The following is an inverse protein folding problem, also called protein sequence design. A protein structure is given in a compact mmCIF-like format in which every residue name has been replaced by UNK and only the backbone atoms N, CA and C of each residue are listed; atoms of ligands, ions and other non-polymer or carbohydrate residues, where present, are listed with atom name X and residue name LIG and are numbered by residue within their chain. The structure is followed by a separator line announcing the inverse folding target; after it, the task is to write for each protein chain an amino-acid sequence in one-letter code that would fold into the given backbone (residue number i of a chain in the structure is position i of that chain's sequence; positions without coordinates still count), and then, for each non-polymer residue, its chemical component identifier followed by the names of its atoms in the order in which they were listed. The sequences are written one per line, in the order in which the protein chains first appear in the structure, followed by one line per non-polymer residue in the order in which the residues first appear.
data_IF_063402668902
#
_entry.id   IF_063402668902
#
_cell.length_a   1.000
_cell.length_b   1.000
_cell.length_c   1.000
_cell.angle_alpha   90.00
_cell.angle_beta   90.00
_cell.angle_gamma   90.00
#
_symmetry.space_group_name_H-M   'P 1'
#
loop_
_entity.id
_entity.type
_entity.pdbx_description
1 polymer ?
#
# COMPACT_ATOMS: atom_id res chain seq x y z
N UNK A 1 29.35 0.50 19.43
CA UNK A 1 28.23 1.76 18.61
C UNK A 1 28.11 1.17 17.55
N UNK A 2 28.54 0.64 16.35
CA UNK A 2 28.59 0.41 15.22
C UNK A 2 27.34 -0.76 14.73
N UNK A 3 27.11 -1.76 15.23
CA UNK A 3 26.09 -3.08 15.12
C UNK A 3 24.66 -1.79 15.18
N UNK A 4 24.33 -1.42 16.00
CA UNK A 4 23.03 -0.86 16.28
C UNK A 4 22.79 -0.15 14.79
N UNK A 5 23.58 0.95 14.27
CA UNK A 5 23.81 1.40 13.15
C UNK A 5 23.11 0.86 11.58
N UNK A 6 23.82 -0.53 11.87
CA UNK A 6 23.98 -1.39 10.74
C UNK A 6 22.43 -2.02 10.49
N UNK A 7 21.81 -3.05 11.92
CA UNK A 7 20.62 -3.49 12.07
C UNK A 7 19.88 -2.15 11.83
N UNK A 8 19.99 -1.18 11.95
CA UNK A 8 19.00 0.01 11.63
C UNK A 8 18.74 -0.17 9.89
N UNK A 9 20.12 0.22 9.68
CA UNK A 9 19.85 0.31 7.93
C UNK A 9 19.20 -0.97 6.97
N UNK A 10 19.66 -2.11 7.36
CA UNK A 10 19.10 -3.72 7.12
C UNK A 10 17.34 -3.32 7.21
N UNK A 11 16.44 -2.57 8.06
CA UNK A 11 15.41 -3.06 8.84
C UNK A 11 14.51 -1.96 7.70
N UNK A 12 15.73 -0.65 6.56
CA UNK A 12 14.95 -0.03 5.77
C UNK A 12 15.09 -0.20 4.72
N UNK A 13 16.00 -0.82 4.16
CA UNK A 13 16.29 -1.48 2.79
C UNK A 13 14.57 -1.81 1.91
N UNK A 14 14.42 -0.99 0.94
CA UNK A 14 13.05 -1.26 0.27
C UNK A 14 12.50 -2.40 -0.42
N UNK A 15 11.47 -2.94 -0.47
CA UNK A 15 11.42 -4.23 -1.03
C UNK A 15 11.50 -4.38 -2.60
N UNK A 16 11.85 -5.16 -2.98
CA UNK A 16 12.57 -5.42 -4.48
C UNK A 16 12.64 -4.21 -5.46
N UNK A 17 13.65 -3.62 -4.62
CA UNK A 17 14.44 -2.17 -4.83
C UNK A 17 14.91 -1.83 -6.54
N UNK A 18 15.66 -2.80 -6.53
CA UNK A 18 16.11 -2.59 -8.12
C UNK A 18 15.86 -3.32 -9.17
N UNK A 19 14.62 -4.47 -8.77
CA UNK A 19 13.45 -4.45 -9.85
C UNK A 19 12.57 -3.82 -10.28
N UNK A 20 12.04 -3.00 -8.97
CA UNK A 20 10.96 -2.19 -9.10
C UNK A 20 11.83 -0.74 -9.97
N UNK A 21 12.69 -0.20 -9.57
CA UNK A 21 13.20 0.80 -9.99
C UNK A 21 13.72 0.50 -11.70
N UNK A 22 14.38 -0.50 -11.91
CA UNK A 22 14.52 -1.06 -13.55
C UNK A 22 12.89 -0.72 -13.91
N UNK A 23 12.28 -1.52 -13.40
CA UNK A 23 10.47 -1.50 -14.18
C UNK A 23 10.40 -0.22 -14.61
N UNK A 24 10.85 0.37 -14.08
CA UNK A 24 10.26 2.09 -14.28
C UNK A 24 11.03 2.64 -15.90
N UNK A 25 11.96 1.71 -16.09
CA UNK A 25 12.62 2.13 -17.71
C UNK A 25 13.28 3.69 -17.65
N UNK A 26 14.08 4.25 -16.61
CA UNK A 26 14.16 5.78 -16.30
C UNK A 26 15.02 6.16 -17.26
N UNK A 27 14.29 7.29 -18.19
CA UNK A 27 15.24 8.06 -19.30
C UNK A 27 15.49 9.39 -19.30
N UNK A 28 16.56 9.79 -19.88
CA UNK A 28 16.63 11.01 -19.68
C UNK A 28 15.48 12.19 -19.98
N UNK A 29 15.67 13.74 -19.01
CA UNK A 29 14.79 14.23 -19.14
C UNK A 29 13.35 13.79 -18.37
N UNK A 30 12.89 12.94 -18.02
CA UNK A 30 12.09 12.26 -17.64
C UNK A 30 10.82 12.93 -16.46
N UNK A 31 10.02 12.46 -16.33
CA UNK A 31 9.23 12.87 -15.07
C UNK A 31 8.30 11.48 -14.55
N UNK A 32 8.66 11.70 -13.18
CA UNK A 32 8.12 10.02 -12.32
C UNK A 32 7.74 10.86 -10.86
N UNK A 33 6.92 9.71 -10.74
CA UNK A 33 6.01 9.66 -9.55
C UNK A 33 6.52 8.64 -8.42
N UNK A 34 6.81 8.57 -7.36
CA UNK A 34 7.17 7.27 -6.32
C UNK A 34 5.67 7.74 -5.62
N UNK A 35 4.78 6.96 -5.79
CA UNK A 35 3.41 6.94 -4.89
C UNK A 35 3.07 6.76 -3.64
N UNK A 36 4.35 6.21 -3.45
CA UNK A 36 4.37 6.04 -1.62
C UNK A 36 5.89 5.76 -1.16
N UNK A 37 6.42 7.26 -0.62
CA UNK A 37 7.41 7.85 -0.42
C UNK A 37 8.01 6.97 0.81
N UNK A 38 7.05 6.54 2.04
CA UNK A 38 7.27 6.08 2.79
C UNK A 38 9.01 6.25 3.37
N UNK A 39 10.04 5.60 3.77
CA UNK A 39 11.16 5.53 4.15
C UNK A 39 12.22 6.25 3.13
N UNK A 40 11.60 6.60 2.11
CA UNK A 40 12.20 7.18 0.85
C UNK A 40 13.47 6.92 0.34
N UNK A 41 13.03 5.03 0.01
CA UNK A 41 14.74 4.06 -0.03
C UNK A 41 14.33 4.14 -1.65
N UNK A 42 12.87 3.67 -2.28
CA UNK A 42 12.19 4.12 -3.31
C UNK A 42 13.02 4.94 -4.19
N UNK A 43 12.48 5.97 -3.47
CA UNK A 43 12.62 7.46 -4.48
C UNK A 43 14.59 7.91 -3.96
N UNK A 44 15.11 7.77 -3.20
CA UNK A 44 16.49 7.98 -3.45
C UNK A 44 17.28 6.79 -4.35
N UNK A 45 16.64 5.59 -4.41
CA UNK A 45 16.81 5.23 -5.96
C UNK A 45 16.58 5.47 -7.11
N UNK A 46 15.59 6.07 -7.11
CA UNK A 46 14.96 6.94 -8.57
C UNK A 46 16.04 8.10 -8.75
N UNK A 47 16.13 9.04 -7.68
CA UNK A 47 16.74 10.09 -7.74
C UNK A 47 18.22 9.42 -8.44
N UNK A 48 19.21 9.05 -7.52
CA UNK A 48 20.21 8.39 -8.19
C UNK A 48 20.65 8.04 -9.61
N UNK A 49 19.38 7.61 -10.70
CA UNK A 49 19.40 7.21 -11.72
C UNK A 49 18.92 8.43 -13.03
N UNK A 50 18.57 9.35 -12.39
CA UNK A 50 17.65 10.61 -13.05
C UNK A 50 19.12 11.68 -13.60
N UNK A 51 18.95 11.94 -14.70
CA UNK A 51 19.86 12.76 -14.63
C UNK A 51 18.77 14.59 -14.81
N UNK A 52 20.14 15.53 -14.72
CA UNK A 52 19.95 17.08 -14.00
C UNK A 52 18.55 17.57 -14.65
N UNK A 53 17.88 16.93 -15.46
CA UNK A 53 16.41 17.21 -16.42
C UNK A 53 15.27 17.05 -15.83
N UNK A 54 15.42 15.67 -15.41
CA UNK A 54 13.85 15.07 -14.70
C UNK A 54 14.17 15.55 -13.02
N UNK A 55 12.85 14.93 -13.09
CA UNK A 55 12.30 15.31 -12.23
C UNK A 55 11.05 14.19 -11.26
N UNK A 56 10.86 14.42 -10.07
CA UNK A 56 10.55 13.20 -8.92
C UNK A 56 9.03 13.52 -8.43
N UNK A 57 8.10 13.77 -8.33
CA UNK A 57 7.36 13.40 -7.33
C UNK A 57 6.78 12.61 -6.58
N UNK A 58 7.42 12.87 -5.32
CA UNK A 58 6.71 11.74 -4.27
C UNK A 58 5.30 12.31 -3.24
N UNK A 59 5.11 11.05 -3.37
CA UNK A 59 3.43 11.27 -2.23
C UNK A 59 3.68 9.99 -0.97
N UNK A 60 3.17 10.86 0.29
CA UNK A 60 2.69 10.34 1.24
C UNK A 60 1.94 10.71 2.50
N UNK A 61 0.57 10.39 2.77
CA UNK A 61 -0.51 11.26 3.42
C UNK A 61 0.12 10.67 4.54
N UNK A 62 1.81 10.32 4.98
CA UNK A 62 2.12 10.39 6.86
C UNK A 62 2.67 11.44 7.00
N UNK A 63 2.41 12.13 8.07
CA UNK A 63 3.48 13.35 8.56
C UNK A 63 4.62 12.93 8.80
N UNK A 64 4.85 11.67 9.33
CA UNK A 64 6.50 10.92 9.34
C UNK A 64 6.97 10.74 8.28
N UNK A 65 6.87 11.05 7.43
CA UNK A 65 7.14 10.36 6.32
C UNK A 65 8.26 11.77 5.33
N UNK A 66 8.06 13.07 6.42
CA UNK A 66 8.36 14.22 5.68
C UNK A 66 9.54 14.18 6.51
N UNK A 67 10.54 13.19 7.58
CA UNK A 67 11.65 13.18 8.24
C UNK A 67 12.39 12.84 7.22
N UNK A 68 12.37 12.16 5.74
CA UNK A 68 12.89 11.61 4.61
C UNK A 68 12.98 12.01 3.68
N UNK A 69 12.27 13.28 3.75
CA UNK A 69 12.26 14.27 2.42
C UNK A 69 14.04 14.74 2.42
N UNK A 70 14.62 14.81 0.94
CA UNK A 70 15.71 14.96 0.54
C UNK A 70 15.91 16.22 -0.24
N UNK A 71 17.22 16.73 0.49
CA UNK A 71 17.03 18.21 -0.21
C UNK A 71 17.62 18.34 -2.29
N UNK A 72 17.03 18.15 -2.94
CA UNK A 72 17.30 17.82 -4.13
C UNK A 72 16.30 18.49 -5.14
N UNK A 73 17.10 19.42 -5.61
CA UNK A 73 16.05 20.58 -6.61
C UNK A 73 15.28 19.61 -8.42
N UNK A 74 15.77 18.70 -7.83
CA UNK A 74 14.92 17.57 -8.75
C UNK A 74 13.80 16.51 -8.25
N UNK A 75 13.66 16.90 -6.90
CA UNK A 75 12.58 16.71 -5.86
C UNK A 75 11.71 17.03 -5.23
N UNK A 76 10.16 16.84 -5.72
CA UNK A 76 9.40 17.31 -5.05
C UNK A 76 8.82 16.62 -4.11
N UNK A 77 8.41 16.98 -2.89
CA UNK A 77 7.58 15.83 -1.73
C UNK A 77 6.42 16.27 -1.99
N UNK A 78 4.79 15.63 -1.81
CA UNK A 78 3.61 16.06 -1.87
C UNK A 78 3.02 15.17 -0.64
N UNK A 79 2.57 16.11 0.64
CA UNK A 79 1.92 15.52 1.73
C UNK A 79 0.63 15.14 1.46
N UNK A 80 0.53 14.25 0.38
CA UNK A 80 -1.34 13.18 0.20
C UNK A 80 -1.49 12.43 -0.10
N UNK A 81 -2.61 11.81 0.02
CA UNK A 81 -2.91 10.01 -0.34
C UNK A 81 -2.56 10.36 -2.19
N UNK A 82 -2.44 9.43 -2.16
CA UNK A 82 -1.98 8.95 -3.88
C UNK A 82 -3.54 9.07 -4.42
N UNK A 83 -4.41 8.72 -3.95
CA UNK A 83 -5.52 9.01 -4.73
C UNK A 83 -5.78 10.29 -5.11
N UNK A 84 -5.04 11.65 -4.74
CA UNK A 84 -4.94 12.68 -5.40
C UNK A 84 -4.33 13.40 -6.23
N UNK A 85 -3.34 12.00 -7.22
CA UNK A 85 -2.33 12.40 -7.88
C UNK A 85 -2.60 13.34 -9.43
N UNK A 86 -3.61 12.64 -9.66
CA UNK A 86 -4.39 14.47 -10.91
C UNK A 86 -4.48 15.47 -10.15
N UNK A 87 -4.90 15.56 -9.12
CA UNK A 87 -5.35 16.91 -8.85
C UNK A 87 -3.54 17.68 -8.19
N UNK A 88 -2.45 16.97 -8.08
CA UNK A 88 -1.12 17.58 -8.11
C UNK A 88 -0.47 17.77 -9.18
N UNK A 89 -0.92 16.71 -10.23
CA UNK A 89 -0.25 16.91 -11.20
C UNK A 89 -0.68 18.13 -12.09
N UNK A 90 -2.29 18.50 -11.90
CA UNK A 90 -2.57 19.49 -12.31
C UNK A 90 -1.70 21.04 -11.61
N UNK A 91 -1.76 20.56 -10.10
CA UNK A 91 -1.02 21.97 -9.85
C UNK A 91 0.24 22.00 -9.75
N UNK A 92 1.12 21.31 -10.01
CA UNK A 92 2.34 21.56 -10.69
C UNK A 92 2.35 21.88 -12.37
N UNK A 93 1.63 21.59 -12.92
CA UNK A 93 1.32 21.88 -14.45
C UNK A 93 1.75 20.79 -15.38
N UNK A 94 1.85 19.21 -14.44
CA UNK A 94 2.40 17.92 -15.43
C UNK A 94 1.43 18.01 -15.96
N UNK A 95 1.72 17.70 -17.34
CA UNK A 95 0.77 17.31 -18.15
C UNK A 95 0.59 15.43 -18.77
N UNK A 96 1.75 14.46 -17.89
CA UNK A 96 2.15 13.53 -18.51
C UNK A 96 3.40 13.09 -17.73
N UNK A 97 3.48 12.22 -17.30
CA UNK A 97 4.55 10.80 -16.73
C UNK A 97 4.79 9.79 -17.32
N UNK A 98 6.22 9.90 -17.29
CA UNK A 98 7.18 8.49 -17.56
C UNK A 98 7.53 7.52 -17.08
N UNK A 99 6.85 7.21 -15.90
CA UNK A 99 6.55 6.28 -14.62
C UNK A 99 5.71 6.87 -13.34
N UNK A 100 5.25 5.40 -12.96
CA UNK A 100 4.73 5.68 -11.57
C UNK A 100 5.29 4.49 -11.01
N UNK A 101 6.00 4.68 -9.95
CA UNK A 101 6.12 3.59 -9.05
C UNK A 101 5.20 3.77 -7.09
N UNK A 102 4.16 2.50 -7.02
CA UNK A 102 4.22 1.94 -5.79
C UNK A 102 4.29 1.07 -5.12
N UNK A 103 4.39 0.84 -4.11
CA UNK A 103 5.08 0.06 -2.75
C UNK A 103 3.63 0.09 -1.83
N UNK A 104 2.62 -0.50 -2.15
CA UNK A 104 1.36 -0.81 -1.39
C UNK A 104 1.78 -1.04 0.42
N UNK A 105 2.72 -1.93 0.26
CA UNK A 105 3.22 -2.35 1.70
C UNK A 105 3.06 -1.34 2.84
N UNK A 106 2.83 -1.63 4.10
CA UNK A 106 2.45 -0.71 5.23
C UNK A 106 3.87 -0.94 5.61
N UNK A 107 4.86 -0.08 6.02
CA UNK A 107 6.26 0.18 6.00
C UNK A 107 6.71 -0.51 7.26
N UNK A 108 7.57 -0.41 7.71
CA UNK A 108 8.20 -0.88 8.95
C UNK A 108 7.88 0.14 9.88
N UNK A 109 8.13 0.97 9.87
CA UNK A 109 7.91 2.04 10.59
C UNK A 109 6.53 2.39 11.64
N UNK A 110 5.33 1.98 10.66
CA UNK A 110 3.76 1.48 11.11
C UNK A 110 3.92 0.47 11.89
N UNK A 111 4.53 -0.89 11.23
CA UNK A 111 4.27 -2.02 12.55
C UNK A 111 5.29 -1.92 13.52
N UNK A 112 6.78 -1.26 14.25
CA UNK A 112 7.35 -1.26 14.45
C UNK A 112 7.09 0.21 15.79
N UNK A 113 6.15 0.97 15.75
CA UNK A 113 5.74 1.98 16.37
C UNK A 113 4.28 1.69 17.13
N UNK A 114 4.62 1.42 18.10
CA UNK A 114 2.98 0.64 19.37
C UNK A 114 2.53 1.78 19.10
N UNK A 115 2.17 3.21 18.89
CA UNK A 115 1.48 4.21 19.39
C UNK A 115 0.49 4.34 17.79
N UNK A 116 0.87 3.98 16.68
CA UNK A 116 0.31 3.57 15.53
C UNK A 116 -0.62 2.06 15.90
N UNK A 117 -0.78 1.47 16.50
CA UNK A 117 -1.49 0.60 16.35
C UNK A 117 -1.82 -0.47 15.14
N UNK A 118 -0.97 -0.74 14.51
CA UNK A 118 -0.96 -1.28 13.01
C UNK A 118 -0.67 -2.75 13.20
N UNK A 119 0.24 -2.87 14.61
CA UNK A 119 0.61 -4.44 15.09
C UNK A 119 0.11 -5.16 16.27
N UNK A 120 -0.33 -6.41 16.57
CA UNK A 120 -1.03 -6.73 17.54
C UNK A 120 0.47 -7.19 18.35
N UNK A 121 1.33 -6.60 17.89
CA UNK A 121 2.37 -7.31 19.19
C UNK A 121 2.45 -6.73 20.13
N UNK A 122 2.61 -4.99 20.11
CA UNK A 122 2.45 -4.05 20.70
C UNK A 122 1.31 -3.84 21.64
N UNK A 123 1.70 -3.61 22.92
CA UNK A 123 -0.03 -2.79 23.26
C UNK A 123 0.40 -1.07 23.12
N UNK A 124 -1.05 -0.86 23.11
CA UNK A 124 -1.19 0.58 22.67
C UNK A 124 -2.69 1.30 22.06
N UNK A 125 -2.62 2.45 21.60
CA UNK A 125 -3.51 2.42 20.99
C UNK A 125 -4.61 2.09 19.84
N UNK A 126 -5.59 1.69 19.79
CA UNK A 126 -5.71 1.19 18.56
C UNK A 126 -6.38 2.16 17.46
N UNK A 127 -5.29 1.92 16.51
CA UNK A 127 -5.32 3.69 15.82
C UNK A 127 -5.31 3.19 14.37
N UNK A 128 -4.38 2.72 13.91
CA UNK A 128 -4.11 1.80 12.55
C UNK A 128 -4.33 3.39 11.22
N UNK A 129 -4.38 4.53 11.84
CA UNK A 129 -4.27 5.60 10.85
C UNK A 129 -3.24 6.26 9.99
N UNK A 130 -2.84 6.09 8.70
CA UNK A 130 -1.71 6.63 8.23
C UNK A 130 -1.76 7.95 8.09
N UNK A 131 -2.63 8.53 8.29
CA UNK A 131 -2.66 10.12 8.23
C UNK A 131 -3.41 10.59 9.09
N UNK A 132 -2.74 10.97 10.76
CA UNK A 132 -2.66 10.77 12.03
C UNK A 132 -3.26 11.80 12.18
N UNK A 133 -3.67 12.99 11.50
CA UNK A 133 -4.59 14.28 11.00
C UNK A 133 -5.79 13.95 11.51
N UNK A 134 -6.02 13.27 10.66
CA UNK A 134 -7.75 12.87 10.18
C UNK A 134 -7.98 11.46 9.92
N UNK A 135 -9.68 11.65 9.96
CA UNK A 135 -10.18 10.44 9.84
C UNK A 135 -10.94 9.05 10.94
N UNK A 136 -11.46 8.50 10.89
CA UNK A 136 -11.64 7.11 12.43
C UNK A 136 -10.75 6.64 12.24
N UNK A 137 -10.38 6.42 13.35
CA UNK A 137 -9.20 5.11 14.25
C UNK A 137 -10.17 3.80 13.90
N UNK A 138 -8.96 2.79 14.05
CA UNK A 138 -9.56 1.30 14.13
C UNK A 138 -10.77 1.26 15.23
N UNK A 139 -10.32 1.88 16.87
CA UNK A 139 -11.13 1.96 17.96
C UNK A 139 -12.53 2.31 17.41
N UNK A 140 -12.82 3.46 16.64
CA UNK A 140 -13.88 4.51 16.31
C UNK A 140 -14.54 3.53 15.67
N UNK A 141 -13.80 2.64 14.79
CA UNK A 141 -14.65 1.44 13.51
C UNK A 141 -15.47 0.39 14.47
N UNK A 142 -14.65 -0.18 15.48
CA UNK A 142 -15.02 -1.24 16.43
C UNK A 142 -16.19 -0.56 17.22
N UNK A 143 -16.05 0.46 17.87
CA UNK A 143 -16.74 1.27 18.40
C UNK A 143 -18.31 1.47 17.74
N UNK A 144 -18.13 1.97 16.69
CA UNK A 144 -19.29 2.57 16.08
C UNK A 144 -19.92 1.64 14.69
N UNK A 145 -19.42 1.20 14.53
CA UNK A 145 -20.11 0.31 12.95
C UNK A 145 -20.94 -0.96 13.52
N UNK A 146 -22.23 -0.28 12.78
CA UNK A 146 -23.26 -1.95 13.23
C UNK A 146 -22.44 -3.30 12.53
N UNK A 147 -23.04 -4.11 13.13
CA UNK A 147 -22.38 -5.74 12.82
C UNK A 147 -22.22 -6.05 11.48
N UNK A 148 -23.70 -5.84 10.99
CA UNK A 148 -23.50 -6.37 9.71
C UNK A 148 -21.91 -5.45 8.83
N UNK A 149 -21.96 -4.15 8.81
CA UNK A 149 -20.83 -3.87 8.27
C UNK A 149 -19.87 -4.26 8.89
N UNK A 150 -19.46 -4.14 10.15
CA UNK A 150 -18.21 -4.83 10.68
C UNK A 150 -18.15 -6.47 10.11
N UNK A 151 -19.20 -7.26 9.93
CA UNK A 151 -19.05 -8.62 9.13
C UNK A 151 -18.55 -8.52 7.75
N UNK A 152 -18.91 -7.37 7.26
CA UNK A 152 -18.60 -7.63 5.74
C UNK A 152 -17.09 -7.07 5.67
N UNK A 153 -16.35 -5.97 6.52
CA UNK A 153 -15.14 -5.98 6.34
C UNK A 153 -14.23 -7.01 6.93
N UNK A 154 -14.42 -7.38 7.93
CA UNK A 154 -13.64 -8.72 8.62
C UNK A 154 -14.17 -10.14 7.35
N UNK A 155 -14.87 -10.32 6.28
CA UNK A 155 -15.09 -10.93 5.52
C UNK A 155 -14.40 -10.56 3.87
N UNK A 156 -14.69 -9.38 3.35
CA UNK A 156 -13.73 -8.74 2.36
C UNK A 156 -12.74 -8.66 2.65
N UNK A 157 -12.18 -8.10 3.30
CA UNK A 157 -11.27 -7.46 3.47
C UNK A 157 -9.85 -8.04 4.33
N UNK A 158 -10.44 -9.35 5.03
CA UNK A 158 -9.64 -10.02 6.10
C UNK A 158 -9.82 -11.51 5.37
N UNK A 159 -10.58 -11.63 4.67
CA UNK A 159 -11.43 -13.44 4.12
C UNK A 159 -11.09 -14.48 5.21
N UNK A 160 -11.98 -13.40 6.47
CA UNK A 160 -12.23 -14.16 7.85
C UNK A 160 -13.51 -15.13 7.53
N UNK A 161 -13.53 -16.78 7.91
CA UNK A 161 -14.78 -17.34 7.20
C UNK A 161 -15.73 -17.05 8.77
N UNK A 162 -15.39 -16.57 9.95
CA UNK A 162 -16.10 -16.25 11.26
C UNK A 162 -16.22 -15.03 11.52
N UNK A 163 -16.25 -14.27 10.36
CA UNK A 163 -16.64 -12.62 10.27
C UNK A 163 -17.97 -12.37 10.78
N UNK A 164 -19.16 -13.05 10.97
CA UNK A 164 -20.09 -12.73 11.84
C UNK A 164 -19.64 -13.03 13.23
N UNK A 165 -19.47 -13.93 13.25
CA UNK A 165 -19.14 -14.30 15.03
C UNK A 165 -18.17 -13.36 15.59
N UNK A 166 -16.88 -12.58 14.70
CA UNK A 166 -16.42 -11.60 15.22
C UNK A 166 -17.17 -10.39 15.21
N UNK A 167 -17.73 -10.31 14.46
CA UNK A 167 -18.91 -8.58 14.50
C UNK A 167 -19.56 -8.88 15.46
N UNK A 168 -20.51 -10.07 15.87
CA UNK A 168 -21.28 -10.06 17.12
C UNK A 168 -20.75 -9.89 18.67
N UNK A 169 -19.49 -10.43 18.76
CA UNK A 169 -18.45 -10.76 19.78
C UNK A 169 -18.18 -9.08 20.29
N UNK A 170 -17.79 -8.56 19.06
CA UNK A 170 -16.99 -6.18 19.26
C UNK A 170 -18.71 -6.38 19.46
N UNK A 171 -20.15 -5.83 19.04
CA UNK A 171 -20.91 -5.33 19.21
C UNK A 171 -21.68 -5.54 20.67
N UNK A 172 -21.21 -7.16 21.15
CA UNK A 172 -21.58 -7.42 22.55
C UNK A 172 -20.48 -6.58 23.65
N UNK A 173 -19.54 -6.41 23.32
CA UNK A 173 -17.96 -6.43 24.16
C UNK A 173 -18.10 -4.70 24.54
N UNK A 174 -18.64 -3.72 23.37
CA UNK A 174 -18.48 -2.47 23.33
C UNK A 174 -19.36 -1.66 23.88
N UNK A 175 -20.58 -2.69 24.11
CA UNK A 175 -21.70 -2.45 25.07
C UNK A 175 -21.78 -2.11 26.55
N UNK A 176 -21.02 -3.48 27.30
CA UNK A 176 -20.19 -3.05 28.41
C UNK A 176 -19.26 -2.28 28.50
N UNK A 177 -18.03 -1.94 28.09
CA UNK A 177 -16.29 -1.18 27.75
C UNK A 177 -16.30 -1.00 26.34
N UNK A 178 -16.14 0.51 25.94
CA UNK A 178 -15.59 1.22 25.53
C UNK A 178 -14.31 0.25 24.72
N UNK A 179 -13.71 -0.22 23.80
CA UNK A 179 -12.70 -0.47 23.12
C UNK A 179 -12.21 0.47 22.98
N UNK A 180 -10.61 0.39 23.17
CA UNK A 180 -9.66 1.60 23.51
C UNK A 180 -8.49 1.03 22.76
N UNK A 181 -8.08 0.54 23.48
CA UNK A 181 -6.69 -0.41 23.03
C UNK A 181 -6.49 -1.47 22.47
N UNK A 182 -4.97 -1.79 21.83
CA UNK A 182 -5.23 -3.19 20.99
C UNK A 182 -5.61 -3.99 22.51
N UNK A 183 -4.77 -4.12 23.53
CA UNK A 183 -5.28 -5.18 24.71
C UNK A 183 -6.71 -5.56 24.54
N UNK A 184 -7.49 -4.25 24.88
CA UNK A 184 -8.94 -4.59 24.86
C UNK A 184 -9.65 -5.53 24.07
N UNK A 185 -9.01 -4.81 22.47
CA UNK A 185 -9.49 -5.43 21.38
C UNK A 185 -9.06 -7.01 21.42
N UNK A 186 -8.01 -7.38 21.46
CA UNK A 186 -7.33 -8.56 21.93
C UNK A 186 -8.24 -9.74 22.36
N UNK A 187 -8.81 -9.02 23.70
CA UNK A 187 -9.35 -9.85 24.60
C UNK A 187 -10.75 -10.18 23.82
N UNK A 188 -11.29 -9.44 22.99
CA UNK A 188 -12.70 -10.06 22.34
C UNK A 188 -12.47 -10.96 21.97
N UNK A 189 -11.44 -10.91 20.74
CA UNK A 189 -11.18 -11.31 19.43
C UNK A 189 -10.55 -12.75 19.82
N UNK A 190 -9.55 -13.09 20.43
CA UNK A 190 -8.76 -13.87 20.32
C UNK A 190 -9.33 -15.34 21.21
N UNK A 191 -10.50 -15.29 21.55
CA UNK A 191 -11.06 -16.59 22.15
C UNK A 191 -12.13 -17.82 20.52
N UNK A 192 -11.91 -16.71 19.43
CA UNK A 192 -12.04 -17.43 18.50
C UNK A 192 -11.19 -17.81 17.78
N UNK A 193 -10.12 -17.98 17.95
CA UNK A 193 -9.10 -18.50 17.22
C UNK A 193 -8.40 -19.44 18.13
N UNK A 194 -7.64 -20.27 17.54
CA UNK A 194 -7.06 -21.48 17.88
C UNK A 194 -5.50 -21.26 18.15
N UNK A 195 -4.70 -21.69 19.14
CA UNK A 195 -3.04 -21.14 19.16
C UNK A 195 -2.25 -21.48 17.68
N UNK A 196 -2.51 -22.65 17.18
CA UNK A 196 -1.58 -22.74 16.30
C UNK A 196 -2.11 -21.78 14.60
N UNK A 197 -3.34 -20.75 14.79
CA UNK A 197 -3.67 -19.99 13.71
C UNK A 197 -3.75 -19.28 14.14
N UNK A 198 -4.16 -18.27 15.63
CA UNK A 198 -4.22 -16.98 16.28
C UNK A 198 -3.41 -15.75 15.72
N UNK A 199 -1.78 -16.23 15.38
CA UNK A 199 -0.77 -15.16 15.10
C UNK A 199 -1.29 -15.03 13.23
N UNK A 200 -1.42 -15.73 12.48
CA UNK A 200 -2.40 -15.70 11.17
C UNK A 200 -3.88 -15.18 10.90
N UNK A 201 -4.45 -15.38 11.55
CA UNK A 201 -5.86 -15.08 11.79
C UNK A 201 -5.75 -13.63 12.10
N UNK A 202 -5.09 -13.03 13.53
CA UNK A 202 -4.74 -11.70 14.02
C UNK A 202 -4.20 -10.73 13.05
N UNK A 203 -3.43 -11.50 11.95
CA UNK A 203 -3.06 -10.36 10.78
C UNK A 203 -4.06 -10.30 10.26
N UNK A 204 -5.02 -11.09 9.61
CA UNK A 204 -5.96 -11.17 8.67
C UNK A 204 -7.21 -9.81 9.01
N UNK A 205 -7.32 -10.00 10.63
CA UNK A 205 -8.05 -8.92 11.78
C UNK A 205 -7.92 -7.84 11.14
N UNK A 206 -6.37 -7.23 11.75
CA UNK A 206 -5.65 -6.44 11.58
C UNK A 206 -5.70 -5.52 10.09
N UNK A 207 -5.31 -6.47 9.35
CA UNK A 207 -5.22 -6.09 7.39
C UNK A 207 -6.82 -5.62 7.75
N UNK A 208 -8.10 -6.10 8.05
CA UNK A 208 -9.32 -5.98 7.79
C UNK A 208 -9.64 -4.41 8.38
N UNK A 209 -9.22 -4.29 9.20
CA UNK A 209 -9.36 -3.16 10.28
C UNK A 209 -8.61 -1.83 9.06
N UNK A 210 -7.27 -2.21 9.04
CA UNK A 210 -6.47 -1.46 8.53
C UNK A 210 -6.76 -0.49 7.01
N UNK A 211 -7.28 -1.59 5.98
CA UNK A 211 -7.42 -1.16 4.77
C UNK A 211 -9.06 -0.37 5.32
N UNK A 212 -10.08 -0.34 5.92
CA UNK A 212 -11.08 0.75 6.06
C UNK A 212 -10.84 1.89 7.06
N UNK A 213 -9.88 1.67 7.50
CA UNK A 213 -9.71 2.46 8.36
C UNK A 213 -8.77 3.81 6.95
N UNK A 214 -8.34 3.48 6.39
CA UNK A 214 -7.07 4.21 5.61
C UNK A 214 -7.81 4.18 4.04
N UNK A 215 -8.87 3.55 3.83
CA UNK A 215 -9.93 3.87 2.74
C UNK A 215 -8.86 2.99 1.57
N UNK A 216 -8.09 2.02 1.84
CA UNK A 216 -7.13 1.83 0.64
C UNK A 216 -7.23 1.30 -0.68
N UNK A 217 -8.64 0.51 -0.30
CA UNK A 217 -8.89 -0.37 -1.72
C UNK A 217 -9.39 1.06 -2.57
N UNK A 218 -10.24 1.91 -1.96
CA UNK A 218 -10.82 2.67 -2.45
C UNK A 218 -9.91 4.02 -3.53
N UNK A 219 -8.77 4.42 -2.65
CA UNK A 219 -7.55 4.99 -2.74
C UNK A 219 -6.98 4.13 -3.98
N UNK A 220 -6.93 2.93 -4.06
CA UNK A 220 -5.66 2.23 -4.90
C UNK A 220 -6.56 2.12 -6.55
N UNK A 221 -7.88 2.51 -6.22
CA UNK A 221 -8.82 2.29 -7.35
C UNK A 221 -8.48 3.56 -8.39
N UNK A 222 -8.93 4.30 -7.28
CA UNK A 222 -8.81 5.86 -7.60
C UNK A 222 -7.17 6.34 -8.67
N UNK A 223 -6.38 5.71 -7.63
CA UNK A 223 -4.75 6.05 -8.06
C UNK A 223 -4.68 5.10 -9.32
N UNK A 224 -4.83 3.77 -9.83
CA UNK A 224 -4.79 2.98 -10.37
C UNK A 224 -5.57 3.85 -12.10
N UNK A 225 -6.72 4.17 -12.09
CA UNK A 225 -7.44 5.31 -13.24
C UNK A 225 -6.99 6.18 -13.52
N UNK A 226 -6.16 7.08 -12.19
CA UNK A 226 -5.70 8.06 -12.59
C UNK A 226 -4.22 8.16 -13.57
N UNK A 227 -3.22 6.74 -12.62
CA UNK A 227 -2.30 6.36 -13.74
C UNK A 227 -2.17 6.28 -14.69
N UNK A 228 -3.41 5.52 -14.56
CA UNK A 228 -3.60 4.97 -16.57
C UNK A 228 -3.61 6.18 -17.28
N UNK A 229 -4.05 7.14 -16.97
CA UNK A 229 -4.60 8.61 -17.77
C UNK A 229 -3.03 9.68 -18.05
N UNK A 230 -2.22 9.49 -17.05
CA UNK A 230 -1.53 10.09 -16.45
C UNK A 230 -0.19 9.63 -17.73
N UNK A 231 0.02 8.78 -17.78
CA UNK A 231 0.83 7.55 -18.34
C UNK A 231 0.98 8.18 -19.76
N UNK A 232 2.40 8.61 -20.14
CA UNK A 232 2.37 8.77 -21.49
C UNK A 232 2.58 8.09 -22.22
N UNK A 233 2.50 7.53 -23.20
CA UNK A 233 2.48 5.72 -24.63
C UNK A 233 4.26 5.77 -23.97
N UNK A 234 4.19 4.97 -23.72
CA UNK A 234 5.78 4.00 -23.16
C UNK A 234 6.35 3.97 -21.91
N UNK A 235 5.09 4.95 -21.01
CA UNK A 235 5.43 5.18 -19.26
C UNK A 235 4.95 3.99 -19.00
N UNK A 236 5.75 3.31 -17.59
CA UNK A 236 5.41 2.20 -16.93
C UNK A 236 4.66 2.57 -15.63
N UNK A 237 3.64 1.42 -15.80
CA UNK A 237 2.99 1.19 -14.12
C UNK A 237 3.83 0.25 -13.40
N UNK A 238 4.58 0.84 -12.14
CA UNK A 238 4.76 -0.41 -11.56
C UNK A 238 4.77 -0.51 -10.08
N UNK A 239 3.91 -1.92 -10.02
CA UNK A 239 3.08 -1.91 -8.37
C UNK A 239 3.84 -2.75 -7.64
N UNK A 240 3.95 -3.05 -6.68
CA UNK A 240 4.00 -4.01 -5.50
C UNK A 240 3.07 -4.37 -4.51
N UNK A 241 2.72 -5.69 -4.42
CA UNK A 241 1.52 -5.70 -3.46
C UNK A 241 1.80 -6.57 -2.55
N UNK A 242 1.06 -6.43 -1.56
CA UNK A 242 0.92 -7.87 -0.48
C UNK A 242 0.25 -8.75 0.08
N UNK A 243 -0.97 -8.38 -0.61
CA UNK A 243 -2.49 -9.42 -0.27
C UNK A 243 -3.14 -9.53 -1.49
N UNK A 244 -3.65 -10.54 -1.64
CA UNK A 244 -4.82 -10.77 -3.01
C UNK A 244 -5.91 -9.73 -3.30
N UNK A 245 -6.55 -8.99 -3.07
CA UNK A 245 -7.11 -8.08 -2.76
C UNK A 245 -6.97 -6.84 -3.84
N UNK A 246 -5.80 -6.73 -3.55
CA UNK A 246 -4.81 -5.40 -3.98
C UNK A 246 -4.19 -5.94 -5.49
N UNK A 247 -3.28 -7.06 -5.31
CA UNK A 247 -2.85 -8.28 -6.40
C UNK A 247 -4.05 -7.76 -7.41
N UNK A 248 -4.93 -8.62 -7.52
CA UNK A 248 -6.40 -8.88 -8.49
C UNK A 248 -6.45 -7.41 -8.86
N UNK A 249 -6.81 -6.56 -7.94
CA UNK A 249 -7.05 -5.52 -8.33
C UNK A 249 -5.89 -4.29 -9.76
N UNK A 250 -4.76 -4.47 -9.55
CA UNK A 250 -3.50 -4.37 -9.79
C UNK A 250 -3.30 -5.02 -11.27
N UNK A 251 -3.58 -6.60 -10.77
CA UNK A 251 -3.43 -7.59 -12.51
C UNK A 251 -4.76 -6.41 -13.36
N UNK A 252 -5.80 -7.08 -13.00
CA UNK A 252 -7.25 -6.50 -13.82
C UNK A 252 -6.72 -5.24 -14.55
N UNK A 253 -6.47 -3.99 -14.00
CA UNK A 253 -5.94 -2.72 -14.39
C UNK A 253 -4.91 -3.14 -15.73
N UNK A 254 -4.08 -3.53 -15.40
CA UNK A 254 -2.75 -4.10 -15.82
C UNK A 254 -2.97 -5.01 -17.53
N UNK A 255 -4.45 -5.42 -17.35
CA UNK A 255 -4.57 -6.63 -18.37
C UNK A 255 -5.31 -6.25 -19.28
N UNK A 256 -6.72 -5.27 -17.96
CA UNK A 256 -7.97 -5.02 -18.97
C UNK A 256 -8.54 -3.35 -19.01
N UNK A 257 -7.51 -2.78 -17.79
CA UNK A 257 -8.07 -1.43 -18.15
C UNK A 257 -9.05 -1.31 -17.21
N UNK A 258 -9.25 -1.74 -16.39
CA UNK A 258 -10.48 -1.77 -15.25
C UNK A 258 -10.52 -2.95 -14.08
N UNK A 259 -10.98 -2.50 -13.12
CA UNK A 259 -10.92 -3.51 -12.08
C UNK A 259 -11.40 -4.54 -11.93
N UNK A 260 -12.60 -4.70 -12.62
CA UNK A 260 -13.62 -5.94 -12.87
C UNK A 260 -12.61 -7.06 -13.41
N UNK A 261 -11.54 -6.86 -14.23
CA UNK A 261 -11.14 -7.54 -15.27
C UNK A 261 -11.77 -8.28 -16.54
N UNK A 262 -12.84 -7.69 -16.61
CA UNK A 262 -13.21 -7.48 -18.02
C UNK A 262 -12.32 -6.84 -19.23
N UNK A 263 -12.22 -7.78 -20.11
CA UNK A 263 -11.91 -7.55 -21.47
C UNK A 263 -12.53 -6.85 -22.24
N UNK A 264 -12.48 -5.47 -22.71
CA UNK A 264 -13.24 -5.00 -23.98
C UNK A 264 -12.35 -5.49 -25.28
N UNK A 265 -13.49 -6.34 -25.78
CA UNK A 265 -12.91 -6.74 -27.83
C UNK A 265 -13.54 -5.77 -28.78
N UNK A 266 -12.79 -5.59 -29.07
CA UNK A 266 -13.19 -4.84 -30.75
C UNK A 266 -13.81 -5.14 -31.89
N UNK A 267 -14.64 -4.88 -32.84
CA UNK A 267 -15.92 -6.14 -33.69
C UNK A 267 -14.90 -7.50 -34.08
N UNK A 268 -13.60 -6.97 -34.50
CA UNK A 268 -12.76 -8.34 -34.29
C UNK A 268 -12.23 -9.04 -33.54
N UNK A 269 -12.78 -9.26 -32.26
CA UNK A 269 -12.47 -10.03 -31.20
C UNK A 269 -11.02 -9.48 -30.42
N UNK A 270 -10.26 -8.61 -30.98
CA UNK A 270 -9.19 -8.05 -30.29
C UNK A 270 -9.42 -7.11 -28.78
N UNK A 271 -8.42 -7.36 -27.77
CA UNK A 271 -8.45 -7.22 -26.81
C UNK A 271 -7.92 -5.61 -26.57
N UNK A 272 -9.37 -4.68 -26.09
CA UNK A 272 -8.93 -3.14 -25.76
C UNK A 272 -7.89 -3.12 -24.86
N UNK A 273 -7.33 -2.78 -24.42
CA UNK A 273 -6.15 -2.95 -23.20
C UNK A 273 -5.19 -1.22 -23.26
N UNK A 274 -5.50 -0.37 -22.25
CA UNK A 274 -4.49 0.61 -22.45
C UNK A 274 -2.87 0.18 -21.93
N UNK A 275 -2.54 -1.18 -21.38
CA UNK A 275 -1.48 -1.59 -21.26
C UNK A 275 -0.82 -2.72 -22.14
N UNK A 276 0.26 -2.76 -21.63
CA UNK A 276 0.88 -3.74 -22.37
C UNK A 276 1.82 -4.40 -21.39
N UNK A 277 1.93 -5.43 -20.61
CA UNK A 277 2.82 -6.16 -19.77
C UNK A 277 4.21 -6.66 -19.91
N UNK A 278 4.79 -6.12 -19.20
CA UNK A 278 6.39 -6.32 -19.22
C UNK A 278 6.67 -7.22 -18.26
N UNK A 279 6.20 -7.94 -17.62
CA UNK A 279 6.65 -9.36 -16.91
C UNK A 279 5.03 -9.98 -16.89
N UNK A 280 5.42 -11.01 -17.52
CA UNK A 280 4.03 -11.82 -17.41
C UNK A 280 3.77 -12.35 -16.47
N UNK A 281 4.59 -12.94 -15.91
CA UNK A 281 5.06 -13.53 -14.55
C UNK A 281 5.40 -12.72 -13.17
N UNK A 282 4.47 -12.61 -12.18
CA UNK A 282 4.80 -11.79 -10.69
C UNK A 282 6.51 -11.75 -10.93
N UNK A 283 7.45 -11.00 -10.37
CA UNK A 283 8.05 -11.08 -9.65
C UNK A 283 8.45 -10.99 -8.26
N UNK A 284 8.80 -12.11 -7.49
CA UNK A 284 8.62 -11.82 -5.87
C UNK A 284 10.54 -12.10 -5.61
N UNK A 285 10.32 -11.88 -4.70
CA UNK A 285 11.62 -11.90 -3.74
C UNK A 285 12.58 -13.22 -3.47
N UNK A 286 13.78 -12.88 -4.11
CA UNK A 286 14.48 -13.97 -3.67
C UNK A 286 14.60 -14.21 -1.90
N UNK A 287 14.80 -16.02 -1.85
CA UNK A 287 15.65 -16.25 -0.29
C UNK A 287 16.28 -15.14 0.51
N UNK A 288 17.33 -14.72 -0.12
CA UNK A 288 18.20 -13.39 0.21
C UNK A 288 17.62 -12.32 0.92
N UNK A 289 16.63 -11.93 0.02
CA UNK A 289 16.02 -10.48 0.38
C UNK A 289 15.17 -11.18 1.58
N UNK A 290 14.16 -12.01 1.10
CA UNK A 290 13.55 -12.68 2.34
C UNK A 290 13.89 -12.25 4.10
N UNK A 291 15.29 -13.17 3.73
CA UNK A 291 15.88 -13.35 5.32
C UNK A 291 16.27 -12.45 5.61
N UNK A 292 16.50 -11.04 4.67
CA UNK A 292 17.25 -10.16 5.23
C UNK A 292 16.01 -9.18 5.73
N UNK A 293 14.63 -9.10 5.05
CA UNK A 293 13.48 -8.62 5.07
C UNK A 293 12.26 -9.70 5.10
N UNK A 294 11.83 -10.10 6.13
CA UNK A 294 10.62 -11.48 6.13
C UNK A 294 9.21 -10.62 5.66
N UNK A 295 9.51 -9.54 5.36
CA UNK A 295 8.01 -8.55 4.89
C UNK A 295 7.88 -8.31 3.72
N UNK A 296 8.84 -8.56 2.67
CA UNK A 296 9.30 -9.46 1.49
C UNK A 296 8.93 -10.47 0.88
N UNK A 297 8.52 -11.09 1.54
CA UNK A 297 7.92 -12.58 1.08
C UNK A 297 6.64 -12.22 1.04
N UNK A 298 5.72 -11.77 0.93
CA UNK A 298 4.55 -12.04 0.66
C UNK A 298 4.55 -10.70 -0.64
N UNK A 299 5.55 -9.85 -1.14
CA UNK A 299 5.19 -9.10 -1.98
C UNK A 299 5.77 -9.80 -3.52
N UNK A 300 4.61 -9.00 -4.48
CA UNK A 300 4.40 -9.23 -5.84
C UNK A 300 4.39 -7.98 -6.37
N UNK A 301 5.32 -7.72 -7.58
CA UNK A 301 6.02 -7.31 -8.45
C UNK A 301 4.96 -6.96 -9.46
N UNK A 302 4.46 -6.27 -10.38
CA UNK A 302 3.64 -6.34 -11.34
C UNK A 302 4.19 -4.85 -12.21
N UNK A 303 4.37 -5.00 -13.29
CA UNK A 303 4.86 -3.90 -14.31
C UNK A 303 4.08 -4.00 -15.50
N UNK A 304 3.78 -2.52 -15.95
CA UNK A 304 3.23 -2.70 -17.33
C UNK A 304 3.42 -1.30 -18.01
N UNK A 305 3.49 -1.46 -19.01
CA UNK A 305 3.53 -0.35 -20.67
C UNK A 305 2.83 0.43 -20.77
N UNK A 306 2.20 1.58 -20.92
CA UNK A 306 1.46 2.34 -21.76
C UNK A 306 1.63 2.30 -23.07
N UNK A 307 0.25 1.79 -23.30
CA UNK A 307 0.08 1.88 -24.99
C UNK A 307 0.48 3.34 -25.36
#
# INVERSE_FOLDING_TARGET
RNRMSEAKQIYHVPVLLNESVDGMNIQPGGIYVDATFGGGGHSKEILSRLDSTAHLYSFDQDEDAEKNIVSDSRFTFVRSNFRYLPNFLRYYGVEGVDAILADLGVSSHHFDDSERGFSFRFEGKLDMRMNKRAGMTAADVVNTYDEERLANIFYLYGELKNSRKLASAIVKARGVKQIVTIGDFLEVIKPFFGREREKKELAKVFQALRIEVNQEMEALKEMLYAATKALKPGGRLVVITYHSLEDRMVKNIMKTGNIEGKAEQDFFGNVQTPFKLVNNKVIVAGNEEVTRNPRSRSAKLRIAEKR
#
